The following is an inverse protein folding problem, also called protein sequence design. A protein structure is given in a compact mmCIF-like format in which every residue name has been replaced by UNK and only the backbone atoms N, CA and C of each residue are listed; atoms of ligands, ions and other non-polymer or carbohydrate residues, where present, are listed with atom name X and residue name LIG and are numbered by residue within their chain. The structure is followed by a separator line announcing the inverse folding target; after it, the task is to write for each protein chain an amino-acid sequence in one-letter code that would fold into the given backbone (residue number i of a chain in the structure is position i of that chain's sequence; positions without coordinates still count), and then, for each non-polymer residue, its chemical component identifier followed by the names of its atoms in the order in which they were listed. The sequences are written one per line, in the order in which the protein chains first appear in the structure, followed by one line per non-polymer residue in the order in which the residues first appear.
data_IF_620582363337
#
_entry.id   IF_620582363337
#
_cell.length_a   1.000
_cell.length_b   1.000
_cell.length_c   1.000
_cell.angle_alpha   90.00
_cell.angle_beta   90.00
_cell.angle_gamma   90.00
#
_symmetry.space_group_name_H-M   'P 1'
#
loop_
_entity.id
_entity.type
_entity.pdbx_description
1 polymer ?
#
# COMPACT_ATOMS: atom_id res chain seq x y z
N UNK A 1 -10.58 1.85 -29.87
CA UNK A 1 -11.10 1.23 -28.02
C UNK A 1 -9.79 2.00 -27.64
N UNK A 2 -10.38 1.75 -25.74
CA UNK A 2 -9.58 2.18 -24.83
C UNK A 2 -8.41 2.31 -25.06
N UNK A 3 -7.38 1.48 -25.27
CA UNK A 3 -6.24 1.44 -26.16
C UNK A 3 -5.86 2.43 -26.98
N UNK A 4 -6.40 2.53 -28.51
CA UNK A 4 -6.11 3.00 -29.80
C UNK A 4 -6.28 4.46 -29.71
N UNK A 5 -7.20 5.02 -28.58
CA UNK A 5 -7.82 6.55 -28.02
C UNK A 5 -6.94 6.67 -26.90
N UNK A 6 -5.58 6.14 -26.46
CA UNK A 6 -5.40 6.54 -25.09
C UNK A 6 -6.25 7.06 -23.84
N UNK A 7 -7.48 6.39 -23.78
CA UNK A 7 -8.81 7.13 -22.99
C UNK A 7 -8.03 6.45 -21.30
N UNK A 8 -8.15 7.66 -20.80
CA UNK A 8 -7.57 7.44 -19.11
C UNK A 8 -9.00 6.68 -18.62
N UNK A 9 -8.85 5.46 -17.70
CA UNK A 9 -9.40 4.51 -16.93
C UNK A 9 -9.55 5.03 -15.52
N UNK A 10 -10.05 4.64 -14.73
CA UNK A 10 -10.19 4.18 -13.29
C UNK A 10 -10.06 2.59 -12.92
N UNK A 11 -8.67 2.43 -12.44
CA UNK A 11 -8.70 1.36 -12.23
C UNK A 11 -9.23 0.86 -10.87
N UNK A 12 -10.22 0.11 -10.25
CA UNK A 12 -10.54 0.07 -8.81
C UNK A 12 -10.15 -0.99 -8.29
N UNK A 13 -9.03 -0.93 -7.43
CA UNK A 13 -7.89 -1.89 -7.10
C UNK A 13 -8.99 -2.52 -6.08
N UNK A 14 -9.21 -3.84 -5.83
CA UNK A 14 -9.83 -4.46 -4.65
C UNK A 14 -8.77 -5.01 -3.20
N UNK A 15 -9.28 -3.82 -2.18
CA UNK A 15 -8.51 -4.14 -1.07
C UNK A 15 -9.28 -5.28 -0.01
N UNK A 16 -9.73 -4.72 -0.09
CA UNK A 16 -11.20 -5.90 1.24
C UNK A 16 -12.37 -6.02 0.21
N UNK A 17 -13.16 -7.31 0.45
CA UNK A 17 -14.38 -7.24 0.15
C UNK A 17 -15.17 -6.48 0.12
N UNK A 18 -15.90 -5.00 -0.75
CA UNK A 18 -16.97 -4.17 -0.93
C UNK A 18 -16.05 -2.74 -0.75
N UNK A 19 -14.50 -2.84 -0.50
CA UNK A 19 -13.93 -1.84 -0.80
C UNK A 19 -13.22 -1.44 -1.77
N UNK A 20 -12.75 -0.70 -2.71
CA UNK A 20 -12.21 -0.50 -3.70
C UNK A 20 -11.16 0.48 -3.44
N UNK A 21 -9.81 0.63 -3.82
CA UNK A 21 -8.63 1.91 -3.98
C UNK A 21 -9.06 2.02 -5.58
N UNK A 22 -9.53 3.70 -5.44
CA UNK A 22 -9.52 4.10 -7.08
C UNK A 22 -8.11 4.74 -7.54
N UNK A 23 -7.96 4.32 -8.57
CA UNK A 23 -6.94 4.22 -9.08
C UNK A 23 -6.42 4.68 -11.05
N UNK A 24 -6.34 6.36 -10.28
CA UNK A 24 -6.56 7.44 -11.41
C UNK A 24 -5.09 8.11 -11.86
N UNK A 25 -4.98 8.93 -12.83
CA UNK A 25 -5.16 7.97 -14.67
C UNK A 25 -4.18 6.67 -14.60
N UNK A 26 -5.13 5.50 -14.99
CA UNK A 26 -4.81 4.21 -15.57
C UNK A 26 -5.11 4.64 -17.05
N UNK A 27 -3.76 3.47 -17.85
CA UNK A 27 -4.01 3.55 -19.45
C UNK A 27 -3.86 2.32 -19.97
N UNK A 28 -4.40 1.50 -20.88
CA UNK A 28 -4.10 0.35 -21.57
C UNK A 28 -2.59 0.26 -22.20
N UNK A 29 -2.36 0.06 -22.02
CA UNK A 29 -0.82 -0.35 -22.95
C UNK A 29 -0.21 -1.21 -23.99
N UNK A 30 -0.76 -2.70 -23.60
CA UNK A 30 -0.77 -3.26 -24.51
C UNK A 30 -2.26 -4.68 -24.58
N UNK A 31 -2.72 -5.06 -25.32
CA UNK A 31 -3.40 -6.03 -25.54
C UNK A 31 -3.61 -7.02 -26.08
N UNK A 32 -3.42 -8.53 -25.24
CA UNK A 32 -2.86 -9.47 -25.91
C UNK A 32 -4.37 -10.45 -26.01
N UNK A 33 -4.77 -10.51 -27.54
CA UNK A 33 -5.71 -11.32 -27.46
C UNK A 33 -5.93 -12.57 -27.31
N UNK A 34 -4.57 -13.33 -27.53
CA UNK A 34 -4.25 -14.71 -27.21
C UNK A 34 -4.43 -15.28 -26.12
N UNK A 35 -3.79 -14.38 -24.86
CA UNK A 35 -4.14 -15.03 -23.23
C UNK A 35 -5.08 -14.33 -22.95
N UNK A 36 -6.19 -13.31 -24.15
CA UNK A 36 -7.13 -12.49 -23.29
C UNK A 36 -6.93 -11.67 -21.93
N UNK A 37 -5.65 -11.11 -21.94
CA UNK A 37 -4.91 -10.13 -20.96
C UNK A 37 -4.64 -8.65 -21.93
N UNK A 38 -5.13 -7.70 -20.51
CA UNK A 38 -4.00 -6.36 -21.26
C UNK A 38 -3.16 -5.95 -20.05
N UNK A 39 -2.60 -5.51 -20.49
CA UNK A 39 -1.75 -4.37 -19.82
C UNK A 39 -1.80 -3.57 -19.55
N UNK A 40 -1.97 -2.55 -17.76
CA UNK A 40 -2.23 -1.12 -17.43
C UNK A 40 -1.14 -0.98 -17.15
N UNK A 41 -0.96 0.46 -16.91
CA UNK A 41 -0.45 1.73 -16.42
C UNK A 41 -0.50 2.72 -15.75
N UNK A 42 0.17 2.54 -14.55
CA UNK A 42 -0.93 3.68 -13.70
C UNK A 42 -0.25 4.69 -13.23
N UNK A 43 -1.00 5.97 -13.19
CA UNK A 43 -0.18 7.29 -12.75
C UNK A 43 0.82 7.68 -13.76
N UNK A 44 0.78 7.66 -14.87
CA UNK A 44 1.79 7.71 -16.14
C UNK A 44 0.92 9.15 -16.91
N UNK A 45 0.72 9.79 -15.74
CA UNK A 45 0.74 11.07 -16.66
C UNK A 45 2.13 11.85 -16.57
N UNK A 46 3.00 11.41 -16.33
CA UNK A 46 4.51 12.13 -16.09
C UNK A 46 5.00 11.39 -17.62
N UNK A 47 5.05 10.02 -18.14
CA UNK A 47 6.03 10.11 -19.45
C UNK A 47 4.93 9.83 -20.97
N UNK A 48 3.99 10.48 -20.95
CA UNK A 48 3.25 11.11 -22.12
C UNK A 48 4.38 12.56 -22.80
N UNK A 49 5.35 13.25 -22.04
CA UNK A 49 5.79 14.46 -22.04
C UNK A 49 7.47 13.83 -22.54
N UNK A 50 8.35 13.10 -22.80
CA UNK A 50 9.31 12.88 -22.87
C UNK A 50 10.28 12.03 -24.26
N UNK A 51 10.54 12.68 -25.15
CA UNK A 51 11.00 12.58 -26.41
C UNK A 51 11.92 11.42 -26.04
N UNK A 52 11.94 10.69 -27.13
CA UNK A 52 12.36 9.36 -27.24
C UNK A 52 13.83 8.73 -27.65
N UNK A 53 14.89 9.46 -26.75
CA UNK A 53 15.85 9.94 -27.39
C UNK A 53 17.25 8.93 -26.82
N UNK A 54 16.48 7.89 -25.19
CA UNK A 54 17.11 7.11 -25.14
C UNK A 54 16.52 5.85 -24.49
N UNK A 55 15.87 4.91 -25.46
CA UNK A 55 15.34 3.58 -25.04
C UNK A 55 15.83 2.70 -23.32
N UNK A 56 16.87 2.62 -23.10
CA UNK A 56 17.25 2.22 -21.92
C UNK A 56 17.25 3.03 -20.69
N UNK A 57 17.26 4.16 -20.75
CA UNK A 57 16.99 5.02 -19.84
C UNK A 57 15.52 5.09 -19.55
N UNK A 58 14.93 5.06 -20.69
CA UNK A 58 13.13 4.48 -20.53
C UNK A 58 12.81 3.64 -20.27
N UNK A 59 13.43 2.61 -20.18
CA UNK A 59 13.39 1.00 -20.02
C UNK A 59 13.23 1.21 -17.82
N UNK A 60 14.23 1.81 -17.78
CA UNK A 60 14.56 1.68 -16.09
C UNK A 60 13.56 3.14 -15.20
N UNK A 61 13.72 3.73 -15.94
CA UNK A 61 12.49 4.68 -15.50
C UNK A 61 10.99 4.12 -15.14
N UNK A 62 10.74 3.31 -16.57
CA UNK A 62 9.31 2.52 -16.47
C UNK A 62 9.60 1.50 -14.82
N UNK A 63 10.51 1.06 -14.95
CA UNK A 63 10.76 -0.13 -14.07
C UNK A 63 10.64 0.79 -12.53
N UNK A 64 11.18 1.68 -12.38
CA UNK A 64 11.36 2.47 -11.13
C UNK A 64 9.62 3.11 -10.85
N UNK A 65 8.86 3.53 -12.03
CA UNK A 65 7.57 4.50 -11.41
C UNK A 65 7.09 3.26 -11.26
N UNK A 66 6.58 1.89 -11.77
CA UNK A 66 6.36 0.55 -11.88
C UNK A 66 6.64 0.34 -10.35
N UNK A 67 7.68 0.01 -9.58
CA UNK A 67 8.07 -0.30 -8.49
C UNK A 67 7.19 0.60 -7.01
N UNK A 68 7.61 1.81 -7.54
CA UNK A 68 6.92 3.09 -6.79
C UNK A 68 5.53 3.03 -6.79
N UNK A 69 4.75 2.90 -7.72
CA UNK A 69 2.97 2.26 -7.61
C UNK A 69 2.86 1.40 -6.89
N UNK A 70 2.95 0.33 -6.93
CA UNK A 70 3.19 -1.01 -7.11
C UNK A 70 3.18 -0.88 -5.33
N UNK A 71 4.51 -0.13 -4.73
CA UNK A 71 4.86 -0.32 -3.53
C UNK A 71 3.99 0.53 -2.67
N UNK A 72 3.56 1.95 -3.48
CA UNK A 72 2.37 2.63 -2.65
C UNK A 72 0.82 1.53 -2.20
N UNK A 73 0.67 1.04 -3.57
CA UNK A 73 -0.33 0.29 -3.82
C UNK A 73 -0.55 -0.72 -2.47
N UNK A 74 0.66 -1.32 -2.11
CA UNK A 74 1.31 -2.39 -1.25
C UNK A 74 0.97 -1.56 0.34
N UNK A 75 1.22 -0.66 0.55
CA UNK A 75 1.35 0.35 1.68
C UNK A 75 -0.04 0.37 2.42
N UNK A 76 -1.07 0.99 0.98
CA UNK A 76 -1.99 1.32 1.73
C UNK A 76 -3.20 0.08 1.58
N UNK A 77 -2.72 -1.01 0.48
CA UNK A 77 -3.47 -1.98 1.03
C UNK A 77 -3.27 -2.94 2.32
N UNK A 78 -2.26 -2.69 2.77
CA UNK A 78 -1.84 -3.34 3.96
C UNK A 78 -2.52 -2.88 5.41
N UNK A 79 -2.53 -1.50 5.48
CA UNK A 79 -3.28 -0.43 5.84
C UNK A 79 -4.45 -0.72 5.80
N UNK A 80 -5.32 -0.65 5.15
CA UNK A 80 -6.40 -1.22 4.87
C UNK A 80 -6.85 -2.67 5.54
N UNK A 81 -5.92 -3.81 4.94
CA UNK A 81 -6.47 -4.83 5.47
C UNK A 81 -6.49 -5.34 7.16
N UNK A 82 -5.40 -4.34 7.92
CA UNK A 82 -5.31 -4.60 9.01
C UNK A 82 -6.52 -3.57 9.48
N UNK A 83 -6.42 -2.21 9.56
CA UNK A 83 -8.09 -1.42 9.93
C UNK A 83 -8.76 -2.53 10.00
N UNK A 84 -9.63 -3.04 8.77
CA UNK A 84 -10.71 -4.24 8.56
C UNK A 84 -10.30 -5.23 9.37
N UNK A 85 -9.30 -6.14 9.70
CA UNK A 85 -9.28 -6.78 11.06
C UNK A 85 -9.09 -6.70 12.25
N UNK A 86 -9.44 -5.29 12.41
CA UNK A 86 -9.16 -4.93 14.20
C UNK A 86 -10.39 -4.24 13.94
N UNK A 87 -11.66 -4.10 13.11
CA UNK A 87 -12.42 -3.60 13.14
C UNK A 87 -12.11 -1.81 13.61
N UNK A 88 -11.53 -1.50 12.68
CA UNK A 88 -11.23 0.07 12.84
C UNK A 88 -10.92 0.40 13.87
N UNK A 89 -10.55 -0.47 15.13
CA UNK A 89 -10.17 -0.01 16.50
C UNK A 89 -8.32 -0.03 17.07
N UNK A 90 -8.35 0.68 17.48
CA UNK A 90 -6.98 1.21 18.08
C UNK A 90 -6.75 -0.63 19.00
N UNK A 91 -6.02 -1.62 18.63
CA UNK A 91 -5.44 -2.68 19.46
C UNK A 91 -4.79 -2.53 21.20
N UNK A 92 -4.74 -1.13 21.19
CA UNK A 92 -4.52 -0.85 23.18
C UNK A 92 -5.41 -0.07 23.33
N UNK A 93 -5.50 1.38 23.38
CA UNK A 93 -6.49 2.08 23.83
C UNK A 93 -7.89 1.98 23.41
N UNK A 94 -8.60 0.99 22.22
CA UNK A 94 -10.07 1.27 21.69
C UNK A 94 -10.52 2.00 20.93
N UNK A 95 -9.48 2.73 20.70
CA UNK A 95 -10.40 4.02 19.63
C UNK A 95 -10.84 4.19 18.54
N UNK A 96 -11.97 4.20 18.32
CA UNK A 96 -12.75 3.80 16.74
C UNK A 96 -12.76 4.95 15.97
N UNK A 97 -11.45 5.79 16.09
CA UNK A 97 -11.62 7.12 14.32
C UNK A 97 -10.39 6.58 13.44
N UNK A 98 -11.33 6.03 12.50
CA UNK A 98 -9.98 5.49 11.82
C UNK A 98 -9.12 6.48 11.04
N UNK A 99 -9.59 7.68 10.64
CA UNK A 99 -8.89 9.08 10.80
C UNK A 99 -7.37 8.82 11.64
N UNK A 100 -7.39 8.35 12.85
CA UNK A 100 -6.38 8.78 13.80
C UNK A 100 -5.78 7.60 13.94
N UNK A 101 -5.94 6.01 12.92
CA UNK A 101 -5.43 4.57 13.01
C UNK A 101 -4.70 4.79 11.56
N UNK A 102 -3.77 3.99 11.79
CA UNK A 102 -2.34 3.70 11.04
C UNK A 102 -2.18 2.15 11.56
N UNK A 103 -1.10 1.08 10.38
CA UNK A 103 -1.35 0.19 10.65
C UNK A 103 0.05 0.08 11.13
N UNK A 104 0.81 -0.38 11.89
CA UNK A 104 1.95 -0.37 12.00
C UNK A 104 2.32 -1.91 12.15
N UNK A 105 3.65 -1.92 11.66
CA UNK A 105 4.59 -3.04 10.96
C UNK A 105 5.09 -3.89 12.65
N UNK A 106 4.76 -5.10 12.83
CA UNK A 106 5.48 -5.83 13.89
C UNK A 106 6.90 -5.78 13.74
N UNK A 107 7.06 -6.24 12.41
CA UNK A 107 8.68 -6.73 11.90
C UNK A 107 8.67 -5.43 10.84
N UNK A 108 9.58 -4.39 10.88
CA UNK A 108 9.86 -3.53 9.69
C UNK A 108 9.57 -3.83 8.97
N UNK A 109 9.54 -2.88 7.70
CA UNK A 109 9.73 -3.57 6.16
C UNK A 109 10.84 -4.35 5.52
N UNK A 110 12.15 -3.47 6.03
CA UNK A 110 12.97 -3.61 5.64
C UNK A 110 13.90 -5.22 5.96
N UNK A 111 13.11 -5.53 6.97
CA UNK A 111 13.02 -7.14 7.74
C UNK A 111 12.80 -8.29 6.66
N UNK A 112 13.57 -9.53 6.69
CA UNK A 112 13.38 -10.40 5.32
C UNK A 112 11.88 -11.10 5.89
N UNK A 113 11.51 -10.61 6.88
CA UNK A 113 10.56 -11.51 7.26
C UNK A 113 9.39 -10.05 7.37
N UNK A 114 9.30 -9.19 7.38
CA UNK A 114 8.48 -7.49 7.68
C UNK A 114 7.74 -8.20 6.29
N UNK A 115 7.21 -8.78 5.73
CA UNK A 115 5.43 -9.05 5.12
C UNK A 115 5.01 -8.17 4.97
N UNK A 116 4.04 -7.24 4.22
CA UNK A 116 3.07 -6.48 4.20
C UNK A 116 1.52 -7.04 4.49
N UNK A 117 1.38 -8.02 5.53
CA UNK A 117 0.52 -8.80 5.27
C UNK A 117 -0.23 -8.55 7.37
N UNK A 118 -1.57 -8.87 7.12
CA UNK A 118 -2.24 -8.80 8.60
C UNK A 118 -1.44 -9.25 9.30
N UNK A 119 -0.85 -10.53 10.15
CA UNK A 119 -0.21 -11.05 11.23
C UNK A 119 1.06 -10.22 11.69
N UNK A 120 1.33 -9.71 10.28
CA UNK A 120 2.67 -8.75 10.81
C UNK A 120 2.24 -6.94 11.05
N UNK A 121 1.06 -6.88 11.01
CA UNK A 121 0.80 -5.19 11.49
C UNK A 121 -0.50 -5.44 12.89
N UNK A 122 -0.49 -4.19 13.17
CA UNK A 122 -1.06 -3.62 14.30
C UNK A 122 -1.76 -2.48 13.55
N UNK A 123 -3.26 -2.10 13.89
CA UNK A 123 -3.68 -1.60 14.54
C UNK A 123 -3.44 -0.40 15.26
N UNK A 124 -3.15 0.78 15.47
CA UNK A 124 -2.52 1.55 16.34
C UNK A 124 -3.00 3.18 15.93
N UNK A 125 -3.94 4.37 17.36
CA UNK A 125 -3.80 5.47 17.02
C UNK A 125 -3.03 6.04 16.74
N UNK A 126 -2.20 7.21 16.50
CA UNK A 126 -1.15 8.11 16.15
C UNK A 126 -0.07 7.90 16.95
N UNK A 127 -0.80 8.00 18.94
CA UNK A 127 0.12 8.04 20.08
C UNK A 127 1.12 6.37 20.23
N UNK A 128 0.06 5.58 20.06
CA UNK A 128 0.45 3.85 20.23
C UNK A 128 1.48 3.26 19.17
N UNK A 129 1.03 4.42 18.14
CA UNK A 129 1.84 4.26 17.27
C UNK A 129 3.59 4.77 16.82
N UNK A 130 3.29 5.84 17.47
CA UNK A 130 4.90 6.42 17.42
C UNK A 130 5.39 6.02 18.92
N UNK A 131 4.93 5.70 19.88
CA UNK A 131 5.52 5.01 20.75
C UNK A 131 6.01 3.50 20.74
N UNK A 132 4.93 2.36 20.03
CA UNK A 132 5.39 1.63 19.98
C UNK A 132 6.58 1.28 18.45
N UNK A 133 6.78 2.27 17.80
CA UNK A 133 7.90 2.31 16.81
C UNK A 133 9.52 2.46 17.68
N UNK A 134 8.56 3.53 18.47
CA UNK A 134 10.36 4.26 19.14
C UNK A 134 10.46 3.02 20.42
N UNK A 135 9.95 1.84 20.69
CA UNK A 135 10.09 0.61 21.65
C UNK A 135 9.87 1.21 23.04
N UNK A 136 8.81 2.25 23.00
CA UNK A 136 8.24 2.98 24.58
C UNK A 136 7.29 1.50 25.16
N UNK A 137 7.11 1.29 24.03
CA UNK A 137 6.05 0.19 24.32
C UNK A 137 5.83 -1.07 23.68
N UNK A 138 5.77 -2.23 24.24
CA UNK A 138 5.96 -3.58 23.21
C UNK A 138 4.67 -4.04 23.61
N UNK A 139 4.67 -5.24 23.06
CA UNK A 139 3.60 -6.31 23.16
C UNK A 139 4.18 -8.08 22.88
N UNK A 140 3.94 -8.54 24.68
CA UNK A 140 3.66 -9.70 24.69
C UNK A 140 3.23 -10.54 23.61
N UNK A 141 3.78 -12.34 23.75
CA UNK A 141 3.35 -13.45 22.97
C UNK A 141 1.84 -13.58 23.62
N UNK A 142 2.05 -13.38 25.17
CA UNK A 142 0.62 -13.50 25.79
C UNK A 142 -0.38 -12.43 26.08
N UNK A 143 -0.28 -11.36 24.38
CA UNK A 143 -1.47 -10.08 24.61
C UNK A 143 -1.12 -9.17 25.71
N UNK A 144 0.22 -8.93 26.26
CA UNK A 144 -0.61 -8.01 27.28
C UNK A 144 0.97 -7.12 26.99
N UNK A 145 0.50 -5.74 26.64
CA UNK A 145 1.04 -4.44 26.48
C UNK A 145 1.86 -4.14 27.59
N UNK A 146 3.49 -3.97 27.55
CA UNK A 146 4.59 -3.75 28.40
C UNK A 146 5.41 -1.87 28.44
N UNK A 147 5.54 -1.65 28.96
CA UNK A 147 5.61 -0.04 28.92
C UNK A 147 7.25 0.00 29.41
N UNK A 148 8.54 0.26 28.63
CA UNK A 148 9.50 0.72 29.20
C UNK A 148 10.08 0.95 30.38
N UNK A 149 10.60 0.60 31.00
CA UNK A 149 10.77 0.89 32.04
C UNK A 149 11.39 2.41 32.97
N UNK A 150 12.20 2.93 32.16
CA UNK A 150 12.71 4.19 31.83
C UNK A 150 12.25 5.54 31.49
N UNK A 151 10.47 5.18 31.40
CA UNK A 151 9.86 6.48 30.92
C UNK A 151 8.70 6.76 31.70
#
# INVERSE_FOLDING_TARGET
MAMQHNVPLIYNHGVVPGRYMPIWPAYVTHDDLQNLTFSVAVDDAKLSFVSNTDMVAAEARRQYVTSRVTQRLHQRDFRFKVLAAYHSQCAICSLRHEELLDAAHILPDTHPQGLPVVPNGLALCKLHHAAFDRNIIGIRPDLKVEIREDV
#
